data_IF_584131952161
#
_entry.id   IF_584131952161
#
_cell.length_a   1.000
_cell.length_b   1.000
_cell.length_c   1.000
_cell.angle_alpha   90.00
_cell.angle_beta   90.00
_cell.angle_gamma   90.00
#
_symmetry.space_group_name_H-M   'P 1'
#
loop_
_entity.id
_entity.type
_entity.pdbx_description
1 polymer ?
#
# COMPACT_ATOMS: atom_id res chain seq x y z
N UNK A 1 3.05 -37.10 -20.24
CA UNK A 1 2.40 -35.51 -20.54
C UNK A 1 1.64 -35.29 -19.87
N UNK A 2 1.71 -34.16 -18.94
CA UNK A 2 0.36 -33.70 -18.38
C UNK A 2 0.58 -32.70 -17.70
N UNK A 3 1.30 -31.40 -18.50
CA UNK A 3 1.35 -30.11 -18.08
C UNK A 3 0.85 -29.54 -16.71
N UNK A 4 1.50 -29.50 -15.74
CA UNK A 4 1.70 -27.90 -15.34
C UNK A 4 0.31 -27.11 -15.11
N UNK A 5 0.11 -27.93 -13.72
CA UNK A 5 -1.15 -27.07 -13.10
C UNK A 5 -1.19 -25.37 -13.33
N UNK A 6 -2.40 -24.90 -13.86
CA UNK A 6 -2.95 -23.39 -14.23
C UNK A 6 -2.87 -22.92 -13.21
N UNK A 7 -1.75 -22.43 -12.44
CA UNK A 7 -2.03 -21.61 -11.82
C UNK A 7 -1.61 -20.26 -12.31
N UNK A 8 -1.61 -20.01 -13.10
CA UNK A 8 -1.68 -18.62 -14.12
C UNK A 8 -2.59 -17.23 -13.99
N UNK A 9 -2.13 -16.92 -11.83
CA UNK A 9 -2.05 -15.38 -12.65
C UNK A 9 -3.33 -14.62 -12.31
N UNK A 10 -3.90 -14.41 -11.52
CA UNK A 10 -4.37 -13.45 -10.64
C UNK A 10 -3.78 -13.33 -9.08
N UNK A 11 -2.84 -13.09 -8.87
CA UNK A 11 -2.89 -12.05 -7.14
C UNK A 11 -3.94 -11.28 -7.38
N UNK A 12 -4.33 -12.05 -6.37
CA UNK A 12 -5.36 -11.39 -5.74
C UNK A 12 -4.74 -10.14 -4.96
N UNK A 13 -5.04 -8.91 -4.86
CA UNK A 13 -4.11 -7.98 -3.94
C UNK A 13 -4.57 -8.18 -2.64
N UNK A 14 -3.79 -8.58 -1.90
CA UNK A 14 -4.05 -8.90 -0.40
C UNK A 14 -5.08 -7.98 0.23
N UNK A 15 -4.94 -6.57 -0.45
CA UNK A 15 -5.70 -5.44 -0.17
C UNK A 15 -7.15 -5.17 -0.52
N UNK A 16 -8.07 -5.17 0.56
CA UNK A 16 -9.18 -4.70 0.39
C UNK A 16 -9.80 -3.79 -0.59
N UNK A 17 -10.83 -3.35 -1.49
CA UNK A 17 -10.91 -2.46 -2.79
C UNK A 17 -11.01 -1.06 -1.67
N UNK A 18 -11.20 -1.39 -0.62
CA UNK A 18 -12.03 -0.21 0.49
C UNK A 18 -11.09 0.25 1.27
N UNK A 19 -10.18 -0.34 1.03
CA UNK A 19 -8.97 -0.16 2.36
C UNK A 19 -7.95 0.93 1.86
N UNK A 20 -8.05 1.58 3.43
CA UNK A 20 -7.89 2.71 3.45
C UNK A 20 -6.37 2.97 4.17
N UNK A 21 -5.19 3.88 4.12
CA UNK A 21 -3.79 3.61 4.38
C UNK A 21 -3.85 5.37 5.04
N UNK A 22 -3.19 5.34 6.75
CA UNK A 22 -2.43 6.19 6.96
C UNK A 22 -1.07 6.54 7.16
N UNK A 23 -0.16 7.29 6.98
CA UNK A 23 1.00 8.04 6.91
C UNK A 23 1.61 7.31 8.61
N UNK A 24 2.49 6.50 8.91
CA UNK A 24 2.58 6.71 10.80
C UNK A 24 4.19 7.41 11.17
N UNK A 25 4.29 7.37 12.47
CA UNK A 25 5.34 8.29 12.15
C UNK A 25 6.44 8.06 12.02
N UNK A 26 6.61 6.52 12.30
CA UNK A 26 7.87 5.65 11.70
C UNK A 26 7.78 5.81 9.87
N UNK A 27 6.83 6.04 9.53
CA UNK A 27 7.07 6.43 7.86
C UNK A 27 7.53 7.85 7.62
N UNK A 28 6.82 8.75 8.44
CA UNK A 28 7.46 9.99 8.11
C UNK A 28 9.08 10.15 8.35
N UNK A 29 9.57 10.19 9.28
CA UNK A 29 10.70 9.37 10.00
C UNK A 29 11.28 9.03 8.74
N UNK A 30 10.93 7.93 7.78
CA UNK A 30 11.63 7.44 6.55
C UNK A 30 11.13 8.38 5.59
N UNK A 31 10.54 9.12 5.31
CA UNK A 31 10.71 10.13 4.15
C UNK A 31 12.13 10.91 3.94
N UNK A 32 12.80 10.82 4.72
CA UNK A 32 13.91 11.64 4.85
C UNK A 32 15.03 10.71 4.21
N UNK A 33 14.99 9.06 4.08
CA UNK A 33 15.42 8.72 4.09
C UNK A 33 15.36 8.14 2.68
N UNK A 34 14.17 7.94 2.10
CA UNK A 34 13.76 7.21 1.11
C UNK A 34 13.87 8.27 -0.21
N UNK A 35 15.16 9.55 -0.32
CA UNK A 35 15.00 10.31 -1.56
C UNK A 35 14.59 9.44 -2.67
N UNK A 36 13.96 9.54 -3.79
CA UNK A 36 13.64 9.73 -4.70
C UNK A 36 12.72 8.28 -5.23
N UNK A 37 12.66 7.49 -4.30
CA UNK A 37 12.41 6.20 -4.57
C UNK A 37 10.47 6.16 -4.61
N UNK A 38 9.53 4.85 -5.33
CA UNK A 38 8.85 5.13 -5.13
C UNK A 38 7.98 5.01 -3.91
N UNK A 39 8.24 4.34 -3.04
CA UNK A 39 8.25 4.41 -1.05
C UNK A 39 8.22 5.55 -0.65
N UNK A 40 9.14 6.72 -1.09
CA UNK A 40 8.97 7.84 -0.33
C UNK A 40 7.66 8.88 -1.51
N UNK A 41 6.93 8.54 -2.29
CA UNK A 41 6.05 9.16 -3.14
C UNK A 41 4.95 8.66 -2.45
N UNK A 42 4.71 7.49 -2.04
CA UNK A 42 3.62 6.82 -1.36
C UNK A 42 3.63 7.46 0.07
N UNK A 43 4.40 7.63 0.50
CA UNK A 43 4.98 8.31 1.92
C UNK A 43 4.45 9.25 1.57
N UNK A 44 4.76 10.59 0.91
CA UNK A 44 4.68 11.97 0.67
C UNK A 44 3.23 12.09 0.43
N UNK A 45 2.22 10.92 -0.61
CA UNK A 45 0.81 11.47 -0.54
C UNK A 45 0.29 11.39 0.31
N UNK A 46 0.90 10.48 1.26
CA UNK A 46 0.01 10.17 2.89
C UNK A 46 0.18 10.99 3.23
N UNK A 47 1.12 11.86 3.51
CA UNK A 47 1.66 12.83 4.51
C UNK A 47 0.68 14.15 3.92
N UNK A 48 0.85 14.27 2.49
CA UNK A 48 -0.30 15.10 2.35
C UNK A 48 -1.72 14.83 2.32
N UNK A 49 -2.11 13.78 2.34
CA UNK A 49 -3.76 13.52 1.93
C UNK A 49 -4.01 13.05 3.16
N UNK A 50 -2.86 12.62 4.08
CA UNK A 50 -3.69 12.26 5.43
C UNK A 50 -3.76 10.76 5.37
N UNK A 51 -5.31 10.13 5.13
CA UNK A 51 -5.88 9.01 5.07
C UNK A 51 -6.34 8.70 3.27
N UNK A 52 -5.36 7.96 2.92
CA UNK A 52 -6.28 7.61 1.46
C UNK A 52 -5.94 6.48 0.97
N UNK A 53 -6.98 6.23 -0.36
CA UNK A 53 -7.38 4.75 -0.80
C UNK A 53 -6.16 4.34 -1.92
N UNK A 54 -6.32 3.21 -2.34
CA UNK A 54 -4.68 3.00 -3.61
C UNK A 54 -4.91 3.66 -4.79
N UNK A 55 -6.54 4.32 -5.09
CA UNK A 55 -6.69 5.15 -6.39
C UNK A 55 -6.19 6.58 -6.09
N UNK A 56 -6.10 6.96 -4.73
CA UNK A 56 -6.10 8.30 -4.37
C UNK A 56 -4.66 8.34 -4.37
N UNK A 57 -3.66 7.31 -3.76
CA UNK A 57 -2.70 7.41 -3.49
C UNK A 57 -1.46 7.42 -5.06
N UNK A 58 -2.45 6.44 -5.79
CA UNK A 58 -2.01 6.46 -7.08
C UNK A 58 -2.07 8.08 -7.90
N UNK A 59 -3.55 8.33 -7.60
CA UNK A 59 -2.76 10.07 -8.26
C UNK A 59 -2.12 10.78 -7.92
N UNK A 60 -1.71 10.82 -6.31
CA UNK A 60 -0.90 11.56 -5.84
C UNK A 60 0.36 11.41 -6.02
N UNK A 61 0.87 10.03 -6.11
CA UNK A 61 2.24 9.48 -6.17
C UNK A 61 2.58 9.62 -7.57
N UNK A 62 1.79 9.54 -8.66
CA UNK A 62 2.05 9.28 -10.22
C UNK A 62 2.66 8.03 -10.18
N UNK A 63 2.22 6.72 -9.49
CA UNK A 63 2.37 5.31 -9.32
C UNK A 63 1.16 4.78 -9.74
N UNK A 64 1.61 3.84 -10.79
CA UNK A 64 0.90 3.00 -10.89
C UNK A 64 -0.19 1.73 -9.49
N UNK A 65 -1.30 2.13 -10.11
CA UNK A 65 -2.18 0.94 -8.52
C UNK A 65 -0.96 -0.15 -8.55
N UNK A 66 -1.17 -1.22 -9.51
CA UNK A 66 -0.33 -1.89 -9.50
C UNK A 66 1.33 -2.03 -8.93
N UNK A 67 1.96 -1.51 -8.89
CA UNK A 67 3.32 -0.70 -8.46
C UNK A 67 2.92 -0.57 -6.88
N UNK A 68 2.17 0.11 -6.60
CA UNK A 68 1.59 0.80 -5.14
C UNK A 68 1.16 -0.89 -4.36
N UNK A 69 0.35 -1.67 -5.04
CA UNK A 69 -0.40 -2.96 -4.26
C UNK A 69 0.60 -3.76 -4.22
N UNK A 70 1.94 -3.91 -4.91
CA UNK A 70 3.31 -4.60 -4.41
C UNK A 70 3.77 -4.17 -3.23
N UNK A 71 3.77 -2.71 -2.91
CA UNK A 71 4.51 -2.21 -1.83
C UNK A 71 3.87 -2.07 -0.95
N UNK A 72 2.49 -1.48 -0.75
CA UNK A 72 1.89 -1.43 0.47
C UNK A 72 2.04 -2.76 1.42
N UNK A 73 2.13 -3.94 0.91
CA UNK A 73 2.47 -4.62 2.11
C UNK A 73 3.73 -4.75 3.20
N UNK A 74 4.55 -4.88 2.25
CA UNK A 74 5.99 -4.23 2.43
C UNK A 74 5.75 -3.37 3.45
N UNK A 75 5.16 -2.05 2.94
CA UNK A 75 5.21 -1.22 3.90
C UNK A 75 4.68 -0.80 5.60
N UNK A 76 3.20 -1.44 5.11
CA UNK A 76 2.23 -2.18 6.35
C UNK A 76 3.85 -3.02 7.37
N UNK A 77 4.01 -4.09 6.73
CA UNK A 77 4.90 -4.73 7.93
C UNK A 77 6.09 -4.24 8.70
N UNK A 78 6.83 -2.82 7.54
CA UNK A 78 8.08 -2.45 7.85
C UNK A 78 7.20 -0.88 8.81
N UNK A 79 5.81 -1.16 9.39
CA UNK A 79 5.36 -0.09 10.27
C UNK A 79 5.35 1.61 9.49
N UNK A 80 5.70 1.46 8.38
CA UNK A 80 5.83 2.88 7.68
C UNK A 80 4.30 3.50 7.37
N UNK A 81 3.14 2.54 7.17
CA UNK A 81 2.09 2.81 7.26
C UNK A 81 1.15 1.55 8.11
N UNK A 82 0.08 2.51 7.85
CA UNK A 82 -1.15 1.60 9.00
C UNK A 82 -2.72 1.39 7.93
N UNK A 83 -2.95 0.39 8.17
CA UNK A 83 -4.54 0.07 7.78
C UNK A 83 -5.81 0.91 8.52
N UNK A 84 -6.66 1.78 8.23
CA UNK A 84 -7.29 2.78 9.06
C UNK A 84 -8.55 1.96 8.58
N UNK A 85 -9.32 1.10 7.88
CA UNK A 85 -10.26 0.48 7.79
C UNK A 85 -10.86 0.11 6.16
N UNK A 86 -11.05 -0.70 5.44
CA UNK A 86 -12.43 -1.21 6.48
C UNK A 86 -12.26 -1.77 7.37
N UNK A 87 -13.14 -1.86 8.15
CA UNK A 87 -13.74 -2.14 10.09
C UNK A 87 -13.29 -3.81 9.75
N UNK A 88 -11.90 -4.12 10.31
CA UNK A 88 -11.55 -5.25 10.78
C UNK A 88 -12.87 -5.49 11.75
N UNK A 89 -13.59 -6.78 11.29
CA UNK A 89 -15.04 -7.05 12.06
C UNK A 89 -13.78 -7.76 13.44
N UNK A 90 -13.26 -7.25 14.20
CA UNK A 90 -13.22 -7.53 15.69
C UNK A 90 -14.61 -7.98 15.97
N UNK A 91 -14.78 -9.24 15.73
CA UNK A 91 -15.67 -10.09 16.23
C UNK A 91 -15.60 -11.25 16.51
N UNK A 92 -14.89 -11.67 17.95
CA UNK A 92 -14.75 -12.81 18.86
C UNK A 92 -13.95 -13.93 18.09
#
# INVERSE_FOLDING_TARGET
>A
MGILDRYRGRSRSSIPPSATFRLTEQGRDKLQDFGGDPKSRILMALETQGTSDLAEISRSSNLNRGEIERMIPGMVRGGYIAYVGAAQSEDM
#
